data_IF_852231446443
#
_entry.id   IF_852231446443
#
_cell.length_a   1.000
_cell.length_b   1.000
_cell.length_c   1.000
_cell.angle_alpha   90.00
_cell.angle_beta   90.00
_cell.angle_gamma   90.00
#
_symmetry.space_group_name_H-M   'P 1'
#
loop_
_entity.id
_entity.type
_entity.pdbx_description
1 polymer ?
#
# COMPACT_ATOMS: atom_id res chain seq x y z
N UNK A 1 -28.84 13.61 -9.12
CA UNK A 1 -27.45 14.43 -8.86
C UNK A 1 -25.83 13.78 -9.61
N UNK A 2 -25.66 14.09 -10.59
CA UNK A 2 -24.49 13.72 -11.22
C UNK A 2 -23.06 13.59 -10.50
N UNK A 3 -22.59 12.03 -10.68
CA UNK A 3 -21.42 11.90 -9.81
C UNK A 3 -20.24 12.03 -11.26
N UNK A 4 -19.55 13.22 -10.89
CA UNK A 4 -18.72 13.36 -11.59
C UNK A 4 -17.34 12.50 -11.43
N UNK A 5 -17.36 11.65 -12.70
CA UNK A 5 -15.91 10.50 -12.46
C UNK A 5 -14.44 11.79 -13.16
N UNK A 6 -14.09 11.61 -12.29
CA UNK A 6 -12.48 11.70 -12.56
C UNK A 6 -11.46 11.13 -13.08
N UNK A 7 -11.65 10.40 -14.18
CA UNK A 7 -10.17 10.01 -14.82
C UNK A 7 -8.69 10.82 -14.72
N UNK A 8 -7.54 9.92 -14.10
CA UNK A 8 -6.51 10.31 -14.27
C UNK A 8 -5.66 9.78 -15.12
N UNK A 9 -4.72 9.74 -16.27
CA UNK A 9 -4.03 9.13 -16.90
C UNK A 9 -1.99 9.77 -16.60
N UNK A 10 -1.65 8.33 -15.85
CA UNK A 10 -0.73 7.47 -17.00
C UNK A 10 -0.18 6.42 -16.11
N UNK A 11 -0.63 5.33 -16.34
CA UNK A 11 -0.23 4.08 -16.33
C UNK A 11 1.50 4.06 -15.63
N UNK A 12 1.50 2.63 -14.54
CA UNK A 12 1.98 1.46 -15.04
C UNK A 12 1.50 0.59 -15.64
N UNK A 13 2.11 0.09 -16.75
CA UNK A 13 1.49 -0.35 -17.90
C UNK A 13 0.80 -1.98 -17.57
N UNK A 14 1.34 -2.34 -16.25
CA UNK A 14 0.58 -3.69 -16.09
C UNK A 14 -0.19 -3.35 -14.45
N UNK A 15 -1.79 -4.01 -14.64
CA UNK A 15 -2.85 -4.40 -12.94
C UNK A 15 -2.81 -3.04 -12.13
N UNK A 16 -3.51 -1.87 -12.39
CA UNK A 16 -4.13 -0.91 -11.41
C UNK A 16 -5.67 -1.55 -11.32
N UNK A 17 -5.59 -2.58 -9.94
CA UNK A 17 -7.18 -3.13 -9.83
C UNK A 17 -7.56 -2.54 -8.92
N UNK A 18 -9.14 -1.85 -9.18
CA UNK A 18 -9.80 -1.17 -7.98
C UNK A 18 -10.82 -2.64 -7.22
N UNK A 19 -10.55 -2.73 -6.30
CA UNK A 19 -11.23 -3.95 -5.78
C UNK A 19 -12.95 -3.08 -4.88
N UNK A 20 -14.13 -3.63 -5.10
CA UNK A 20 -15.04 -2.68 -4.69
C UNK A 20 -15.17 -2.48 -3.24
N UNK A 21 -14.96 -3.84 -3.04
CA UNK A 21 -15.08 -4.25 -1.62
C UNK A 21 -14.51 -2.99 -0.60
N UNK A 22 -13.60 -2.33 -0.72
CA UNK A 22 -12.67 -1.56 -0.48
C UNK A 22 -12.89 0.61 -0.76
N UNK A 23 -14.22 0.16 -0.67
CA UNK A 23 -15.01 1.51 -0.94
C UNK A 23 -14.45 2.72 -0.87
N UNK A 24 -13.18 3.31 -0.38
CA UNK A 24 -12.29 4.49 -0.12
C UNK A 24 -11.07 4.46 -0.08
N UNK A 25 -10.17 3.31 -0.60
CA UNK A 25 -8.89 3.02 -0.74
C UNK A 25 -8.87 3.34 -1.88
N UNK A 26 -7.87 4.47 -2.39
CA UNK A 26 -7.22 4.12 -3.60
C UNK A 26 -6.11 3.17 -3.73
N UNK A 27 -6.73 1.90 -3.72
CA UNK A 27 -5.64 0.80 -3.76
C UNK A 27 -4.73 0.64 -4.92
N UNK A 28 -3.73 0.87 -4.58
CA UNK A 28 -2.18 0.18 -5.31
C UNK A 28 -2.31 -1.23 -5.37
N UNK A 29 -2.20 -1.59 -5.94
CA UNK A 29 -1.77 -3.20 -6.47
C UNK A 29 -0.67 -3.36 -7.32
N UNK A 30 0.25 -4.50 -6.57
CA UNK A 30 1.40 -4.91 -6.93
C UNK A 30 1.71 -6.39 -6.90
N UNK A 31 1.68 -6.76 -7.91
CA UNK A 31 2.21 -8.51 -7.49
C UNK A 31 3.39 -8.89 -7.79
N UNK A 32 4.20 -9.29 -6.39
CA UNK A 32 5.37 -9.98 -6.36
C UNK A 32 5.47 -10.99 -6.69
N UNK A 33 6.30 -11.10 -7.65
CA UNK A 33 6.43 -12.85 -7.76
C UNK A 33 7.53 -13.18 -7.07
N UNK A 34 8.85 -12.23 -7.03
CA UNK A 34 10.05 -12.56 -6.49
C UNK A 34 10.74 -11.24 -5.05
N UNK A 35 11.05 -11.01 -3.90
CA UNK A 35 11.83 -10.00 -3.81
C UNK A 35 12.98 -9.56 -4.20
N UNK A 36 13.16 -9.05 -5.34
CA UNK A 36 14.12 -8.70 -6.14
C UNK A 36 14.09 -7.18 -5.75
N UNK A 37 15.39 -6.63 -5.71
CA UNK A 37 15.42 -4.92 -5.83
C UNK A 37 14.77 -4.26 -6.92
N UNK A 38 13.70 -3.41 -6.53
CA UNK A 38 12.59 -2.72 -7.26
C UNK A 38 12.39 -1.65 -6.31
N UNK A 39 12.14 -0.47 -7.33
CA UNK A 39 12.01 0.44 -6.91
C UNK A 39 10.37 1.02 -7.26
N UNK A 40 9.67 1.26 -6.46
CA UNK A 40 8.01 1.54 -6.87
C UNK A 40 7.61 3.15 -6.34
N UNK A 41 6.94 4.03 -6.85
CA UNK A 41 7.06 5.28 -7.19
C UNK A 41 5.59 5.50 -7.29
N UNK A 42 4.05 6.09 -6.11
CA UNK A 42 3.07 6.22 -6.43
C UNK A 42 2.72 7.65 -5.69
N UNK A 43 2.36 8.20 -6.67
CA UNK A 43 1.72 9.36 -6.63
C UNK A 43 0.45 9.19 -5.94
N UNK A 44 0.08 9.96 -4.71
CA UNK A 44 -1.24 9.80 -4.18
C UNK A 44 -1.71 11.22 -3.61
N UNK A 45 -3.16 11.30 -3.92
CA UNK A 45 -3.85 12.24 -3.13
C UNK A 45 -5.03 11.85 -2.43
N UNK A 46 -4.47 12.23 -0.86
CA UNK A 46 -4.97 12.04 0.40
C UNK A 46 -5.79 12.92 0.78
N UNK A 47 -7.16 12.58 0.56
CA UNK A 47 -8.19 13.40 1.00
C UNK A 47 -8.93 12.64 1.91
N UNK A 48 -9.31 11.19 2.33
CA UNK A 48 -9.29 10.56 3.95
C UNK A 48 -8.41 9.33 3.78
N UNK A 49 -8.78 8.37 4.56
CA UNK A 49 -7.83 7.46 4.96
C UNK A 49 -7.99 6.67 3.37
N UNK A 50 -6.60 6.30 3.14
CA UNK A 50 -6.06 5.67 1.48
C UNK A 50 -5.03 4.23 2.36
N UNK A 51 -5.23 3.09 1.25
CA UNK A 51 -4.43 1.86 1.57
C UNK A 51 -4.20 1.16 0.58
N UNK A 52 -2.69 1.02 0.90
CA UNK A 52 -1.61 0.78 -0.56
C UNK A 52 -1.53 -0.69 -0.22
N UNK A 53 -1.64 -1.61 -0.86
CA UNK A 53 -1.23 -3.24 -1.11
C UNK A 53 -0.15 -4.10 -1.88
N UNK A 54 0.34 -4.57 -1.26
CA UNK A 54 1.67 -5.48 -2.02
C UNK A 54 1.09 -6.97 -1.38
N UNK A 55 0.79 -8.04 -2.65
CA UNK A 55 0.20 -8.94 -2.38
C UNK A 55 0.92 -10.20 -3.44
N UNK A 56 0.90 -11.11 -2.65
CA UNK A 56 1.50 -12.30 -3.75
C UNK A 56 0.36 -12.82 -5.12
N UNK A 57 0.74 -14.03 -5.69
CA UNK A 57 0.04 -13.68 -7.27
C UNK A 57 -1.63 -14.66 -7.10
N UNK A 58 -1.29 -15.19 -5.70
CA UNK A 58 -2.61 -15.92 -5.91
C UNK A 58 -3.92 -14.65 -5.17
N UNK A 59 -3.31 -13.44 -4.74
CA UNK A 59 -4.09 -12.39 -4.01
C UNK A 59 -4.40 -13.08 -2.81
N UNK A 60 -3.86 -13.82 -2.06
CA UNK A 60 -4.41 -14.54 -0.62
C UNK A 60 -3.54 -13.76 0.11
N UNK A 61 -2.46 -13.70 0.29
CA UNK A 61 -1.21 -12.96 1.22
C UNK A 61 -0.97 -11.86 0.62
N UNK A 62 -1.14 -11.19 1.87
CA UNK A 62 -0.67 -9.07 1.95
C UNK A 62 0.45 -9.38 2.38
N UNK A 63 1.68 -8.89 1.67
CA UNK A 63 2.64 -8.93 1.98
C UNK A 63 3.24 -7.73 2.85
N UNK A 64 2.39 -6.33 2.77
CA UNK A 64 2.59 -5.09 3.40
C UNK A 64 0.99 -4.27 2.51
N UNK A 65 0.41 -4.00 4.14
CA UNK A 65 -0.50 -2.95 3.83
C UNK A 65 0.11 -2.06 4.28
N UNK A 66 -0.21 -0.40 3.52
CA UNK A 66 0.17 0.89 4.43
C UNK A 66 -0.98 1.50 4.20
N UNK A 67 -1.84 1.73 5.45
CA UNK A 67 -2.45 2.32 5.97
C UNK A 67 -2.64 3.93 6.13
N UNK A 68 -2.66 4.54 5.25
CA UNK A 68 -2.36 6.16 5.49
C UNK A 68 -3.94 6.72 6.08
N UNK A 69 -3.44 7.40 7.22
CA UNK A 69 -4.44 7.57 8.03
C UNK A 69 -4.44 9.38 8.94
N UNK A 70 -4.93 10.64 7.69
CA UNK A 70 -4.89 11.28 8.04
C UNK A 70 -5.06 12.44 9.18
N UNK A 71 -6.43 11.92 9.68
CA UNK A 71 -7.20 11.97 11.10
C UNK A 71 -6.91 11.58 12.25
N UNK A 72 -5.79 10.30 12.04
CA UNK A 72 -4.97 9.94 13.20
C UNK A 72 -3.94 10.47 12.94
N UNK A 73 -3.45 10.75 12.24
CA UNK A 73 -2.00 12.01 12.01
C UNK A 73 -0.86 10.07 12.27
N UNK A 74 -1.48 9.30 11.14
CA UNK A 74 -0.70 8.01 11.24
C UNK A 74 -0.14 7.12 10.16
N UNK A 75 0.54 6.74 9.70
CA UNK A 75 0.52 5.39 9.33
C UNK A 75 0.75 3.86 10.13
N UNK A 76 -0.50 3.07 9.40
CA UNK A 76 -0.64 1.69 10.07
C UNK A 76 0.26 1.00 8.76
N UNK A 77 1.43 0.42 9.24
CA UNK A 77 1.62 -1.08 8.74
C UNK A 77 1.27 -2.77 8.98
N UNK A 78 0.76 -3.47 7.87
CA UNK A 78 0.61 -4.86 8.40
C UNK A 78 0.94 -5.87 7.60
N UNK A 79 0.80 -7.16 7.67
CA UNK A 79 0.26 -8.22 7.13
C UNK A 79 -0.32 -8.94 6.65
N UNK A 80 -1.26 -9.64 5.90
CA UNK A 80 -2.35 -10.34 6.12
C UNK A 80 -2.06 -11.70 5.99
N UNK A 81 -2.07 -12.66 6.42
CA UNK A 81 -1.53 -14.39 5.78
C UNK A 81 -3.09 -15.09 5.78
N UNK A 82 -3.00 -15.74 4.51
CA UNK A 82 -4.04 -16.53 4.14
C UNK A 82 -3.49 -18.02 5.06
N UNK A 83 -4.42 -18.84 5.03
CA UNK A 83 -4.29 -20.08 4.99
C UNK A 83 -5.76 -21.15 4.37
N UNK A 84 -6.36 -22.04 4.28
CA UNK A 84 -7.16 -22.99 3.76
C UNK A 84 -8.77 -22.03 3.86
N UNK A 85 -8.73 -22.25 5.42
CA UNK A 85 -10.35 -21.55 5.57
C UNK A 85 -10.70 -20.46 5.96
N UNK A 86 -9.44 -19.27 6.56
CA UNK A 86 -9.76 -18.51 7.10
C UNK A 86 -8.01 -17.25 7.06
N UNK A 87 -8.12 -16.21 6.61
CA UNK A 87 -6.67 -15.62 7.13
C UNK A 87 -6.58 -14.56 8.21
N UNK A 88 -5.55 -14.48 8.52
CA UNK A 88 -5.70 -13.50 9.63
C UNK A 88 -4.83 -12.13 9.94
N UNK A 89 -4.64 -10.85 10.07
CA UNK A 89 -4.00 -9.86 10.63
C UNK A 89 -3.00 -10.64 11.17
N UNK A 90 -1.62 -9.77 11.06
CA UNK A 90 -0.28 -9.95 12.15
C UNK A 90 -0.68 -8.47 12.64
N UNK A 91 0.46 -8.53 13.98
CA UNK A 91 0.82 -7.07 14.66
C UNK A 91 1.10 -6.19 13.61
N UNK A 92 0.02 -4.75 13.98
CA UNK A 92 0.58 -3.98 13.43
C UNK A 92 1.42 -2.47 14.14
N UNK A 93 2.28 -2.71 12.75
CA UNK A 93 3.12 -0.97 13.39
C UNK A 93 2.83 0.13 12.66
N UNK A 94 2.78 0.86 13.83
CA UNK A 94 2.43 2.17 13.50
C UNK A 94 3.65 3.30 13.83
N UNK A 95 3.30 4.36 12.66
CA UNK A 95 4.22 5.26 12.68
C UNK A 95 3.59 6.77 12.76
N UNK A 96 3.73 7.53 13.53
CA UNK A 96 3.07 8.86 13.88
C UNK A 96 3.46 10.15 12.57
N UNK A 97 2.97 10.37 11.94
CA UNK A 97 3.08 10.91 10.66
C UNK A 97 2.23 11.87 10.23
N UNK A 98 1.95 13.25 10.48
CA UNK A 98 1.15 14.29 10.31
C UNK A 98 0.85 14.86 8.73
N UNK A 99 0.26 13.73 8.60
CA UNK A 99 -0.30 13.65 6.93
C UNK A 99 -0.99 14.55 6.64
N UNK A 100 -1.14 15.67 5.70
CA UNK A 100 -2.24 16.65 5.85
C UNK A 100 -3.41 15.87 4.75
N UNK A 101 -4.52 16.43 5.07
CA UNK A 101 -5.75 16.19 4.42
C UNK A 101 -6.11 17.03 3.27
N UNK A 102 -6.14 16.51 1.91
CA UNK A 102 -6.53 16.93 0.59
C UNK A 102 -4.96 17.75 0.36
N UNK A 103 -4.19 16.80 0.21
CA UNK A 103 -2.90 17.07 -0.20
C UNK A 103 -2.18 15.88 -1.15
N UNK A 104 -0.95 16.28 -1.60
CA UNK A 104 -0.55 15.33 -2.58
C UNK A 104 0.79 14.76 -1.85
N UNK A 105 1.03 13.44 -2.58
CA UNK A 105 2.18 12.96 -1.74
C UNK A 105 3.03 12.26 -2.54
N UNK A 106 4.44 11.91 -2.62
CA UNK A 106 4.58 10.59 -3.43
C UNK A 106 5.47 9.81 -2.37
N UNK A 107 5.17 8.60 -3.02
CA UNK A 107 5.29 7.69 -2.24
C UNK A 107 6.46 6.73 -2.59
N UNK A 108 7.59 6.40 -2.46
CA UNK A 108 8.73 5.28 -2.67
C UNK A 108 9.04 4.30 -2.18
N UNK A 109 9.08 3.47 -2.55
CA UNK A 109 8.91 2.15 -1.78
C UNK A 109 10.41 1.33 -2.88
N UNK A 110 10.97 1.11 -2.01
CA UNK A 110 12.16 0.00 -2.69
C UNK A 110 11.93 -1.54 -1.72
N UNK A 111 11.57 -2.38 -2.71
CA UNK A 111 11.26 -4.06 -2.36
C UNK A 111 13.02 -4.57 -2.00
N UNK A 112 13.43 -4.66 -1.30
CA UNK A 112 14.65 -5.75 -1.33
C UNK A 112 14.68 -7.11 -1.15
N UNK A 113 15.29 -8.02 -0.50
CA UNK A 113 15.38 -9.04 -0.40
C UNK A 113 14.76 -9.36 0.91
N UNK A 114 15.06 -8.53 2.40
CA UNK A 114 14.87 -8.79 3.60
C UNK A 114 13.58 -7.73 3.47
N UNK A 115 13.03 -6.63 2.92
CA UNK A 115 12.61 -5.93 3.34
C UNK A 115 11.62 -5.12 2.34
N UNK A 116 10.62 -3.84 2.97
CA UNK A 116 10.21 -2.84 1.99
C UNK A 116 10.84 -1.64 2.84
N UNK A 117 11.65 -0.82 2.20
CA UNK A 117 11.89 0.87 2.80
C UNK A 117 11.00 1.25 2.25
N UNK A 118 10.06 2.17 2.84
CA UNK A 118 9.22 3.51 2.58
C UNK A 118 9.87 4.82 2.82
N UNK A 119 9.73 5.28 1.64
CA UNK A 119 9.64 7.02 1.77
C UNK A 119 8.67 7.53 1.74
N UNK A 120 8.11 8.87 2.06
CA UNK A 120 7.28 9.77 1.72
C UNK A 120 7.65 11.13 1.43
N UNK A 121 7.40 11.91 0.19
CA UNK A 121 7.84 13.03 -0.19
C UNK A 121 9.53 13.35 -0.37
N UNK A 122 10.43 12.18 -0.55
CA UNK A 122 11.37 11.41 -0.23
C UNK A 122 12.38 10.84 1.04
N UNK A 123 11.32 11.83 2.22
CA UNK A 123 12.22 11.57 3.24
C UNK A 123 11.60 9.88 3.46
N UNK A 124 12.63 9.16 4.26
CA UNK A 124 12.43 8.30 5.28
C UNK A 124 11.50 8.16 6.45
N UNK A 125 10.38 7.23 6.20
CA UNK A 125 9.41 6.71 7.23
C UNK A 125 9.29 5.72 8.17
N UNK A 126 9.99 4.36 6.89
CA UNK A 126 9.69 2.97 7.63
C UNK A 126 10.62 1.90 6.86
N UNK A 127 11.09 1.23 7.32
CA UNK A 127 11.50 -0.15 7.08
C UNK A 127 10.84 -1.53 8.08
N UNK A 128 10.23 -1.98 6.74
CA UNK A 128 9.19 -3.32 7.39
C UNK A 128 9.62 -4.26 6.73
N UNK A 129 10.42 -4.75 7.56
CA UNK A 129 10.72 -6.59 7.29
C UNK A 129 9.36 -7.66 6.66
N UNK A 130 9.98 -8.47 5.63
CA UNK A 130 9.33 -9.52 5.21
C UNK A 130 9.10 -10.22 6.34
N UNK A 131 7.12 -10.34 6.53
CA UNK A 131 7.06 -11.68 7.52
C UNK A 131 6.90 -12.81 6.59
N UNK A 132 6.36 -12.83 5.48
CA UNK A 132 6.25 -13.98 4.60
C UNK A 132 6.92 -14.04 3.33
N UNK A 133 7.18 -15.01 2.85
CA UNK A 133 7.79 -15.04 1.28
C UNK A 133 7.07 -15.34 0.26
N UNK A 134 6.97 -14.14 -0.80
CA UNK A 134 6.35 -15.10 -2.03
C UNK A 134 6.49 -16.56 -2.38
N UNK A 135 5.12 -17.37 -2.53
CA UNK A 135 5.48 -18.89 -3.18
C UNK A 135 5.71 -18.93 -4.56
#
# INVERSE_FOLDING_TARGET
MKATKFEFDTRPKDSTFFNENFKNAITFTERIKNFQTKRITIDLFISSRSDVFFFDNSLKDIFLTISLRPAEKMIVYNTFISNEDQGFWDTQDIRFVPLKEASKIEMEIKVDESAFEILINQKYIMYFSHRIVPS
#
